data_IF_153910339273
#
_entry.id   IF_153910339273
#
_cell.length_a   1.000
_cell.length_b   1.000
_cell.length_c   1.000
_cell.angle_alpha   90.00
_cell.angle_beta   90.00
_cell.angle_gamma   90.00
#
_symmetry.space_group_name_H-M   'P 1'
#
loop_
_entity.id
_entity.type
_entity.pdbx_description
1 polymer ?
#
# COMPACT_ATOMS: atom_id res chain seq x y z
N UNK A 1 37.02 6.92 1.63
CA UNK A 1 37.29 5.57 1.17
C UNK A 1 36.18 4.24 1.17
N UNK A 2 35.69 4.14 2.66
CA UNK A 2 34.58 2.80 2.48
C UNK A 2 33.44 3.23 2.02
N UNK A 3 32.62 4.12 2.45
CA UNK A 3 31.58 4.71 1.63
C UNK A 3 31.21 4.65 0.46
N UNK A 4 32.27 5.64 -0.53
CA UNK A 4 32.32 5.89 -1.53
C UNK A 4 32.82 4.61 -2.53
N UNK A 5 33.06 3.24 -1.84
CA UNK A 5 33.28 1.58 -2.58
C UNK A 5 31.75 1.20 -2.32
N UNK A 6 30.66 1.44 -0.92
CA UNK A 6 29.70 1.34 -1.23
C UNK A 6 28.74 1.56 -2.02
N UNK A 7 28.50 3.03 -2.04
CA UNK A 7 28.33 3.56 -3.25
C UNK A 7 28.21 3.47 -4.47
N UNK A 8 29.72 3.03 -5.07
CA UNK A 8 29.85 2.75 -6.17
C UNK A 8 29.56 1.48 -6.74
N UNK A 9 29.57 -0.09 -5.74
CA UNK A 9 28.92 -0.89 -5.63
C UNK A 9 27.10 -0.89 -5.86
N UNK A 10 26.34 -0.24 -5.20
CA UNK A 10 24.96 -0.06 -5.39
C UNK A 10 24.31 1.00 -6.51
N UNK A 11 25.33 2.19 -7.16
CA UNK A 11 24.72 2.72 -8.48
C UNK A 11 25.13 2.01 -9.38
N UNK A 12 25.38 0.97 -9.68
CA UNK A 12 25.77 0.12 -11.01
C UNK A 12 24.25 0.60 -11.51
N UNK A 13 23.70 1.13 -13.02
CA UNK A 13 23.28 2.04 -13.65
C UNK A 13 21.46 0.45 -14.16
N UNK A 14 20.40 0.63 -13.27
CA UNK A 14 19.91 0.00 -14.21
C UNK A 14 19.44 0.19 -15.57
N UNK A 15 20.23 -0.03 -16.75
CA UNK A 15 20.13 -0.76 -17.74
C UNK A 15 18.29 -0.79 -18.07
N UNK A 16 17.83 -0.86 -19.50
CA UNK A 16 16.90 -1.57 -19.58
C UNK A 16 17.15 -2.89 -20.13
N UNK A 17 16.35 -3.70 -19.93
CA UNK A 17 16.46 -4.99 -20.17
C UNK A 17 16.52 -5.58 -21.58
N UNK A 18 17.86 -5.83 -21.99
CA UNK A 18 18.00 -6.89 -22.77
C UNK A 18 18.49 -8.37 -22.13
N UNK A 19 17.97 -9.90 -22.36
CA UNK A 19 18.67 -10.82 -21.42
C UNK A 19 20.31 -10.65 -21.32
N UNK A 20 20.80 -11.30 -20.09
CA UNK A 20 22.44 -11.07 -19.78
C UNK A 20 22.55 -12.07 -20.74
N UNK A 21 24.03 -11.65 -21.81
CA UNK A 21 24.73 -12.90 -22.25
C UNK A 21 25.16 -13.34 -21.20
N UNK A 22 26.07 -14.90 -21.41
CA UNK A 22 26.71 -15.57 -20.00
C UNK A 22 28.16 -14.76 -19.65
N UNK A 23 28.44 -13.96 -20.64
CA UNK A 23 29.35 -13.12 -20.00
C UNK A 23 29.37 -12.26 -18.72
N UNK A 24 27.90 -11.70 -18.92
CA UNK A 24 27.48 -10.62 -18.21
C UNK A 24 27.38 -10.96 -16.05
N UNK A 25 27.24 -12.69 -16.53
CA UNK A 25 27.18 -13.41 -15.23
C UNK A 25 28.63 -13.82 -14.74
N UNK A 26 29.44 -14.67 -15.61
CA UNK A 26 30.73 -14.40 -15.10
C UNK A 26 31.02 -13.22 -14.42
N UNK A 27 31.10 -12.09 -15.19
CA UNK A 27 31.66 -10.38 -14.65
C UNK A 27 30.55 -10.19 -12.99
N UNK A 28 30.04 -10.75 -12.83
CA UNK A 28 28.70 -10.78 -11.42
C UNK A 28 29.28 -11.64 -10.62
N UNK A 29 29.40 -12.73 -10.88
CA UNK A 29 30.18 -13.83 -9.75
C UNK A 29 31.88 -13.13 -9.28
N UNK A 30 32.46 -12.96 -10.56
CA UNK A 30 33.95 -12.85 -10.30
C UNK A 30 33.76 -11.50 -9.54
N UNK A 31 33.27 -10.08 -9.67
CA UNK A 31 33.02 -9.09 -8.71
C UNK A 31 32.91 -9.02 -7.20
N UNK A 32 31.45 -10.56 -6.69
CA UNK A 32 31.25 -10.47 -5.60
C UNK A 32 32.69 -11.82 -4.98
N UNK A 33 33.28 -12.40 -5.93
CA UNK A 33 34.39 -13.18 -5.24
C UNK A 33 35.40 -12.20 -5.00
N UNK A 34 35.53 -10.95 -5.45
CA UNK A 34 36.62 -10.00 -5.29
C UNK A 34 36.07 -9.02 -4.14
N UNK A 35 34.69 -9.30 -3.96
CA UNK A 35 34.53 -8.62 -2.48
C UNK A 35 34.00 -9.75 -1.17
N UNK A 36 34.58 -10.38 -1.14
CA UNK A 36 34.86 -12.08 -0.22
C UNK A 36 34.92 -11.32 0.94
N UNK A 37 35.67 -10.57 1.19
CA UNK A 37 35.94 -9.40 2.48
C UNK A 37 33.99 -8.76 3.24
N UNK A 38 33.44 -8.67 2.32
CA UNK A 38 32.39 -7.74 2.57
C UNK A 38 31.08 -9.07 2.31
N UNK A 39 30.83 -9.84 1.53
CA UNK A 39 29.98 -10.16 0.76
C UNK A 39 30.49 -11.84 1.88
N UNK A 40 28.96 -12.49 1.99
CA UNK A 40 28.97 -13.62 2.40
C UNK A 40 28.24 -14.61 1.52
N UNK A 41 27.77 -14.62 0.46
CA UNK A 41 27.14 -15.32 -0.78
C UNK A 41 26.09 -14.65 -1.68
N UNK A 42 25.47 -15.21 -2.35
CA UNK A 42 24.21 -15.35 -3.18
C UNK A 42 23.06 -15.37 -2.68
N UNK A 43 22.12 -14.87 -2.84
CA UNK A 43 20.48 -14.96 -2.27
C UNK A 43 19.56 -14.62 -4.04
N UNK A 44 18.88 -16.08 -4.39
CA UNK A 44 18.23 -15.61 -5.49
C UNK A 44 16.79 -14.93 -4.97
N UNK A 45 16.85 -14.13 -5.84
CA UNK A 45 15.68 -13.07 -6.14
C UNK A 45 14.42 -13.08 -7.12
N UNK A 46 13.23 -13.93 -7.16
CA UNK A 46 12.82 -13.64 -7.96
C UNK A 46 11.29 -12.33 -8.08
N UNK A 47 11.06 -12.10 -9.45
CA UNK A 47 9.74 -11.02 -9.38
C UNK A 47 8.83 -11.77 -8.68
N UNK A 48 8.52 -11.17 -7.60
CA UNK A 48 6.82 -11.21 -7.38
C UNK A 48 5.48 -11.09 -8.29
N UNK A 49 5.35 -11.60 -9.12
CA UNK A 49 4.35 -11.42 -9.51
C UNK A 49 4.00 -12.76 -10.44
N UNK A 50 2.68 -13.13 -11.01
CA UNK A 50 2.35 -14.36 -11.70
C UNK A 50 2.96 -14.69 -13.22
N UNK A 51 3.73 -13.61 -13.71
CA UNK A 51 4.42 -14.21 -14.78
C UNK A 51 6.25 -15.27 -14.40
N UNK A 52 6.00 -15.29 -12.89
CA UNK A 52 7.71 -16.35 -12.66
C UNK A 52 7.10 -17.53 -12.71
N UNK A 53 7.59 -18.21 -13.28
CA UNK A 53 7.67 -19.42 -13.33
C UNK A 53 7.85 -20.49 -11.90
N UNK A 54 7.23 -21.21 -11.83
CA UNK A 54 7.22 -22.31 -10.82
C UNK A 54 8.65 -22.44 -10.17
N UNK A 55 9.54 -22.72 -11.24
CA UNK A 55 11.50 -23.31 -11.10
C UNK A 55 11.89 -21.83 -10.51
N UNK A 56 11.25 -20.98 -10.69
CA UNK A 56 12.06 -19.63 -10.12
C UNK A 56 11.59 -18.86 -8.84
N UNK A 57 10.11 -19.56 -8.89
CA UNK A 57 9.29 -18.94 -7.29
C UNK A 57 10.08 -20.11 -6.65
N UNK A 58 10.38 -21.39 -7.04
CA UNK A 58 10.84 -22.21 -5.55
C UNK A 58 12.44 -21.73 -5.26
N UNK A 59 12.93 -21.20 -6.21
CA UNK A 59 14.22 -20.62 -5.84
C UNK A 59 14.21 -19.22 -4.34
N UNK A 60 12.98 -18.51 -4.94
CA UNK A 60 13.60 -17.33 -3.96
C UNK A 60 13.35 -17.45 -2.87
N UNK A 61 14.30 -16.54 -2.66
CA UNK A 61 14.66 -16.31 -1.30
C UNK A 61 15.90 -17.44 -0.84
N UNK A 62 16.24 -18.24 -1.34
CA UNK A 62 17.60 -19.62 -1.37
C UNK A 62 18.71 -18.43 -1.36
N UNK A 63 19.95 -19.29 -0.63
CA UNK A 63 20.79 -18.82 -0.21
C UNK A 63 21.79 -19.15 -0.38
N UNK A 64 23.16 -19.07 -1.08
CA UNK A 64 24.41 -20.10 -1.27
C UNK A 64 25.89 -19.39 -0.56
N UNK A 65 27.11 -20.06 -0.62
CA UNK A 65 28.24 -19.32 0.12
C UNK A 65 28.80 -18.95 -1.70
N UNK A 66 30.02 -18.24 -1.44
CA UNK A 66 30.69 -17.64 -2.81
C UNK A 66 31.03 -18.67 -3.38
N UNK A 67 30.82 -19.87 -2.89
CA UNK A 67 31.71 -21.17 -3.80
C UNK A 67 30.65 -22.04 -4.13
N UNK A 68 29.25 -21.64 -4.13
CA UNK A 68 27.81 -21.88 -4.60
C UNK A 68 27.72 -23.06 -3.94
N UNK A 69 27.94 -23.32 -2.70
CA UNK A 69 27.30 -24.39 -1.54
C UNK A 69 26.14 -23.79 -0.97
N UNK A 70 25.30 -24.61 -1.31
CA UNK A 70 23.75 -24.30 -0.34
C UNK A 70 23.62 -24.11 0.90
N UNK A 71 22.98 -23.23 1.41
CA UNK A 71 22.68 -22.50 2.81
C UNK A 71 21.63 -23.08 3.26
N UNK A 72 21.78 -24.27 4.18
CA UNK A 72 19.82 -24.55 4.73
C UNK A 72 18.95 -25.06 3.86
N UNK A 73 19.38 -26.18 2.14
CA UNK A 73 18.60 -26.69 1.53
C UNK A 73 19.37 -27.68 0.37
N UNK A 74 19.10 -28.20 -0.39
CA UNK A 74 20.09 -29.29 -0.86
C UNK A 74 19.88 -28.78 -2.86
N UNK A 75 19.35 -27.88 -2.81
CA UNK A 75 19.29 -27.22 -4.28
C UNK A 75 20.70 -26.07 -4.68
N UNK A 76 21.13 -26.86 -5.47
CA UNK A 76 22.14 -26.51 -6.13
C UNK A 76 22.49 -24.91 -7.02
N UNK A 77 23.16 -24.67 -6.88
CA UNK A 77 23.16 -22.81 -7.27
C UNK A 77 23.31 -22.87 -9.18
N UNK A 78 22.04 -22.34 -8.87
CA UNK A 78 21.78 -22.20 -11.25
C UNK A 78 22.92 -21.69 -11.02
N UNK A 79 23.60 -22.59 -12.35
CA UNK A 79 24.98 -21.69 -13.21
C UNK A 79 24.28 -20.51 -14.21
N UNK A 80 23.52 -20.21 -14.88
CA UNK A 80 22.63 -19.56 -14.97
C UNK A 80 21.32 -18.72 -15.21
N UNK A 81 20.80 -17.91 -15.86
CA UNK A 81 19.56 -17.92 -16.44
C UNK A 81 18.56 -18.82 -16.21
N UNK A 82 17.72 -19.37 -15.72
CA UNK A 82 17.28 -20.83 -16.07
C UNK A 82 16.36 -20.69 -17.36
N UNK A 83 16.09 -19.78 -18.17
CA UNK A 83 15.23 -19.79 -19.43
C UNK A 83 15.17 -18.41 -19.85
N UNK A 84 14.86 -18.49 -20.90
CA UNK A 84 15.05 -17.29 -21.43
C UNK A 84 13.81 -16.09 -21.23
N UNK A 85 14.81 -15.20 -21.32
CA UNK A 85 13.17 -13.60 -20.54
C UNK A 85 13.32 -14.04 -18.97
N UNK A 86 13.91 -14.90 -18.46
CA UNK A 86 13.99 -14.41 -16.67
C UNK A 86 13.81 -13.57 -16.41
N UNK A 87 13.04 -13.93 -15.30
CA UNK A 87 13.16 -12.03 -14.09
C UNK A 87 13.64 -12.05 -13.09
N UNK A 88 14.63 -13.20 -12.82
CA UNK A 88 14.96 -13.23 -11.56
C UNK A 88 16.34 -12.75 -11.28
N UNK A 89 17.10 -12.47 -10.63
CA UNK A 89 18.54 -12.34 -10.07
C UNK A 89 18.93 -12.61 -9.17
N UNK A 90 20.39 -12.82 -9.07
CA UNK A 90 21.40 -12.84 -8.03
C UNK A 90 21.90 -12.07 -7.58
N UNK A 91 21.30 -11.53 -5.83
CA UNK A 91 21.50 -11.07 -5.44
C UNK A 91 22.81 -11.19 -4.22
N UNK A 92 24.12 -10.07 -4.33
CA UNK A 92 25.15 -9.97 -3.06
C UNK A 92 24.09 -10.64 -1.63
N UNK A 93 24.62 -11.37 -1.10
CA UNK A 93 24.34 -11.72 0.55
C UNK A 93 25.55 -10.66 1.40
N UNK A 94 25.33 -9.62 1.99
CA UNK A 94 26.26 -9.06 2.71
C UNK A 94 27.08 -10.20 4.19
N UNK A 95 27.63 -9.51 4.45
CA UNK A 95 27.82 -10.62 5.97
C UNK A 95 27.76 -9.23 7.02
N UNK A 96 27.32 -10.68 8.42
CA UNK A 96 26.45 -9.48 9.25
C UNK A 96 27.55 -8.68 9.87
N UNK A 97 27.06 -7.82 10.77
CA UNK A 97 27.78 -6.74 11.23
C UNK A 97 28.99 -7.39 12.13
N UNK A 98 28.21 -8.32 12.90
CA UNK A 98 28.87 -9.14 13.96
C UNK A 98 30.32 -10.37 13.16
N UNK A 99 29.92 -10.85 11.77
CA UNK A 99 30.92 -11.52 10.92
C UNK A 99 31.77 -10.11 10.56
N UNK A 100 31.81 -9.18 10.22
CA UNK A 100 32.53 -8.01 9.96
C UNK A 100 33.51 -7.50 10.97
N UNK A 101 33.15 -8.16 12.28
CA UNK A 101 34.32 -7.37 13.49
C UNK A 101 33.49 -7.05 14.15
N UNK A 102 32.04 -6.16 14.11
CA UNK A 102 31.40 -4.73 14.34
C UNK A 102 30.29 -5.39 15.40
N UNK A 103 29.98 -4.76 16.66
CA UNK A 103 29.11 -5.11 17.39
C UNK A 103 28.09 -4.08 17.30
N UNK A 104 26.94 -4.13 15.99
CA UNK A 104 26.01 -3.54 15.62
C UNK A 104 24.81 -4.34 15.44
N UNK A 105 23.29 -3.82 15.51
CA UNK A 105 22.42 -4.42 15.74
C UNK A 105 22.34 -4.42 13.82
N UNK A 106 21.66 -5.29 13.50
CA UNK A 106 21.29 -5.83 12.14
C UNK A 106 20.26 -4.75 11.88
N UNK A 107 19.99 -4.36 10.77
CA UNK A 107 18.53 -3.57 10.10
C UNK A 107 17.59 -4.61 10.32
N UNK A 108 16.68 -3.56 9.95
CA UNK A 108 15.34 -4.13 10.01
C UNK A 108 15.08 -4.59 8.70
N UNK A 109 14.42 -5.83 7.78
CA UNK A 109 14.16 -5.99 6.76
C UNK A 109 13.57 -4.82 5.99
N UNK A 110 13.83 -4.59 4.38
CA UNK A 110 13.54 -3.76 3.58
C UNK A 110 12.18 -4.09 3.31
N UNK A 111 11.85 -3.40 2.15
CA UNK A 111 11.04 -3.83 1.65
C UNK A 111 11.15 -3.85 -0.41
N UNK A 112 10.38 -4.72 -0.43
CA UNK A 112 10.50 -5.24 -2.36
C UNK A 112 9.36 -5.24 -2.75
N UNK A 113 9.11 -4.43 -4.12
CA UNK A 113 7.84 -4.30 -4.69
C UNK A 113 7.45 -6.14 -5.32
N UNK A 114 5.90 -6.09 -5.28
CA UNK A 114 5.17 -7.10 -5.46
C UNK A 114 4.10 -6.35 -6.58
N UNK A 115 3.52 -7.42 -7.40
CA UNK A 115 2.16 -7.04 -8.23
C UNK A 115 0.76 -6.62 -7.40
N UNK A 116 0.88 -6.93 -6.35
CA UNK A 116 -0.52 -6.82 -5.19
C UNK A 116 0.23 -5.28 -4.39
N UNK A 117 1.38 -4.55 -4.08
CA UNK A 117 1.86 -3.82 -3.36
C UNK A 117 3.03 -4.31 -3.16
N UNK A 118 3.76 -3.19 -2.55
CA UNK A 118 5.04 -3.54 -1.21
C UNK A 118 5.06 -4.56 -0.31
N UNK A 119 5.90 -5.04 -0.15
CA UNK A 119 6.07 -6.05 0.69
C UNK A 119 7.54 -6.68 1.49
N UNK A 120 7.47 -7.08 2.67
CA UNK A 120 8.83 -7.40 3.10
C UNK A 120 10.22 -8.12 2.14
N UNK A 121 10.86 -7.59 2.09
CA UNK A 121 12.22 -7.97 1.23
C UNK A 121 12.46 -9.46 2.06
N UNK A 122 11.79 -10.49 3.21
CA UNK A 122 12.18 -11.68 3.54
C UNK A 122 11.22 -12.91 3.08
N UNK A 123 9.59 -11.53 2.49
CA UNK A 123 8.74 -12.57 2.11
C UNK A 123 9.05 -13.25 0.68
N UNK A 124 9.17 -14.43 0.55
CA UNK A 124 9.60 -15.44 -0.62
C UNK A 124 8.42 -15.40 -1.13
N UNK A 125 8.25 -15.74 -2.80
CA UNK A 125 7.68 -16.64 -3.42
C UNK A 125 6.33 -17.09 -3.02
N UNK A 126 6.49 -18.26 -2.56
CA UNK A 126 5.71 -19.31 -2.19
C UNK A 126 4.51 -18.72 -1.02
N UNK A 127 5.45 -17.79 0.07
CA UNK A 127 4.58 -17.37 1.58
C UNK A 127 3.49 -16.31 0.17
N UNK A 128 4.00 -15.42 -0.98
CA UNK A 128 3.70 -14.41 -1.21
C UNK A 128 2.13 -14.72 -1.84
N UNK A 129 2.62 -15.98 -2.84
CA UNK A 129 1.33 -16.51 -3.80
C UNK A 129 0.43 -16.75 -2.52
N UNK A 130 0.22 -17.35 -1.50
CA UNK A 130 -0.13 -18.24 -0.66
C UNK A 130 -0.89 -16.87 -0.12
N UNK A 131 -0.26 -15.75 0.52
CA UNK A 131 -0.89 -14.93 1.10
C UNK A 131 -1.96 -13.73 0.32
N UNK A 132 -1.49 -13.70 -0.92
CA UNK A 132 -1.87 -12.39 -1.61
C UNK A 132 -2.48 -12.33 -2.56
N UNK A 133 -2.27 -13.97 -3.32
CA UNK A 133 -2.62 -14.17 -4.45
C UNK A 133 -4.42 -14.51 -4.69
N UNK A 134 -5.33 -14.07 -5.25
CA UNK A 134 -6.43 -14.44 -5.37
C UNK A 134 -6.75 -15.59 -5.94
N UNK A 135 -7.77 -16.73 -5.39
CA UNK A 135 -7.90 -17.89 -5.21
C UNK A 135 -7.94 -18.23 -7.19
N UNK A 136 -8.87 -17.39 -7.44
CA UNK A 136 -9.48 -17.41 -9.34
C UNK A 136 -7.58 -17.26 -9.95
N UNK A 137 -7.14 -16.53 -9.40
CA UNK A 137 -5.66 -16.40 -9.97
C UNK A 137 -4.95 -17.45 -9.60
N UNK A 138 -4.87 -17.86 -8.46
CA UNK A 138 -4.18 -19.10 -7.94
C UNK A 138 -3.99 -20.11 -8.88
N UNK A 139 -5.71 -20.51 -9.60
CA UNK A 139 -5.81 -21.68 -10.17
C UNK A 139 -5.54 -21.12 -11.77
N UNK A 140 -6.27 -19.95 -12.32
CA UNK A 140 -5.22 -19.39 -13.21
C UNK A 140 -3.57 -20.19 -13.63
N UNK A 141 -3.35 -19.85 -12.77
CA UNK A 141 -1.76 -19.74 -12.65
C UNK A 141 -0.94 -21.59 -12.73
N UNK A 142 -1.90 -22.21 -11.45
CA UNK A 142 -0.98 -23.64 -11.35
C UNK A 142 -1.84 -23.85 -12.45
N UNK A 143 -3.04 -23.81 -13.12
CA UNK A 143 -3.28 -24.72 -13.54
C UNK A 143 -4.11 -26.16 -13.41
N UNK A 144 -5.01 -26.14 -13.78
CA UNK A 144 -6.22 -27.58 -12.96
C UNK A 144 -5.71 -28.72 -12.36
N UNK A 145 -4.84 -29.27 -12.94
CA UNK A 145 -4.02 -30.15 -12.30
C UNK A 145 -2.77 -30.02 -11.23
N UNK A 146 -2.67 -29.22 -11.13
CA UNK A 146 -1.52 -28.48 -10.16
C UNK A 146 -2.65 -28.01 -8.76
N UNK A 147 -3.34 -27.02 -9.13
CA UNK A 147 -4.65 -26.70 -8.44
C UNK A 147 -5.31 -27.59 -7.66
N UNK A 148 -5.89 -28.37 -8.40
CA UNK A 148 -6.48 -30.03 -7.64
C UNK A 148 -5.31 -30.32 -6.34
N UNK A 149 -3.65 -30.23 -6.87
CA UNK A 149 -2.82 -30.78 -5.65
C UNK A 149 -2.51 -29.83 -4.86
N UNK A 150 -2.49 -28.33 -5.20
CA UNK A 150 -2.81 -27.64 -4.18
C UNK A 150 -3.92 -27.33 -3.14
N UNK A 151 -4.90 -27.54 -3.84
CA UNK A 151 -5.85 -27.77 -2.50
C UNK A 151 -6.04 -29.22 -2.13
N UNK A 152 -5.85 -30.03 -2.09
CA UNK A 152 -5.20 -30.96 -1.60
C UNK A 152 -4.48 -31.25 -0.46
N UNK A 153 -3.59 -30.03 -0.21
CA UNK A 153 -2.53 -29.48 0.56
C UNK A 153 -1.53 -29.32 0.61
N UNK A 154 -0.88 -29.96 -0.91
CA UNK A 154 0.34 -30.27 -1.34
C UNK A 154 0.21 -28.18 -1.52
N UNK A 155 0.71 -28.15 -1.16
CA UNK A 155 1.22 -26.56 -0.55
C UNK A 155 2.52 -25.86 -1.19
N UNK A 156 3.29 -27.01 -1.32
CA UNK A 156 4.79 -26.72 -1.30
C UNK A 156 4.83 -26.61 -3.32
N UNK A 157 5.74 -25.47 -3.15
CA UNK A 157 5.96 -25.46 -5.12
C UNK A 157 7.26 -25.77 -5.47
N UNK A 158 8.15 -26.58 -4.16
CA UNK A 158 9.29 -27.67 -4.77
C UNK A 158 8.38 -29.11 -5.04
N UNK A 159 7.29 -29.23 -4.25
CA UNK A 159 6.71 -30.58 -4.76
C UNK A 159 5.28 -30.27 -5.82
N UNK A 160 5.19 -29.08 -6.21
CA UNK A 160 4.30 -29.07 -7.02
C UNK A 160 4.90 -28.81 -8.54
N UNK A 161 5.92 -28.56 -8.21
CA UNK A 161 7.11 -28.34 -9.84
C UNK A 161 7.33 -29.85 -10.30
N UNK A 162 7.43 -30.50 -9.48
CA UNK A 162 7.39 -32.21 -10.06
C UNK A 162 6.46 -32.79 -10.68
N UNK A 163 5.25 -32.17 -10.50
CA UNK A 163 4.14 -32.61 -11.47
C UNK A 163 3.35 -31.73 -12.42
N UNK A 164 4.51 -30.61 -12.72
CA UNK A 164 3.84 -29.94 -14.11
C UNK A 164 4.84 -28.55 -13.82
N UNK A 165 4.31 -27.53 -15.32
CA UNK A 165 4.78 -26.44 -15.10
C UNK A 165 3.81 -25.69 -15.29
N UNK A 166 3.39 -24.30 -14.59
CA UNK A 166 2.09 -23.25 -14.35
C UNK A 166 2.02 -22.91 -15.65
N UNK A 167 0.71 -22.75 -15.92
CA UNK A 167 0.76 -22.31 -17.29
C UNK A 167 0.58 -20.46 -17.24
N UNK A 168 1.32 -19.70 -18.12
CA UNK A 168 1.28 -18.29 -18.53
C UNK A 168 0.09 -17.80 -18.65
N UNK A 169 0.14 -16.42 -17.30
CA UNK A 169 -0.86 -15.36 -17.44
C UNK A 169 -0.20 -14.26 -17.66
N UNK A 170 -0.97 -13.89 -18.76
CA UNK A 170 -0.38 -12.25 -19.16
C UNK A 170 -0.96 -11.11 -17.88
N UNK A 171 -0.29 -9.98 -17.83
CA UNK A 171 -0.87 -8.94 -17.13
C UNK A 171 -2.18 -8.27 -18.00
N UNK A 172 -2.47 -8.49 -18.47
CA UNK A 172 -4.19 -8.10 -19.51
C UNK A 172 -4.81 -9.65 -18.93
N UNK A 173 -4.38 -10.45 -18.82
CA UNK A 173 -5.01 -11.14 -18.56
C UNK A 173 -6.07 -11.38 -17.24
N UNK A 174 -4.71 -11.13 -16.14
CA UNK A 174 -4.70 -10.64 -14.52
C UNK A 174 -5.58 -9.78 -14.29
N UNK A 175 -5.72 -8.99 -15.12
CA UNK A 175 -6.63 -7.56 -15.45
C UNK A 175 -8.08 -8.01 -15.54
N UNK A 176 -8.37 -8.77 -16.66
CA UNK A 176 -9.26 -9.36 -17.27
C UNK A 176 -10.23 -10.14 -16.12
N UNK A 177 -9.69 -10.95 -15.56
CA UNK A 177 -9.54 -12.14 -14.51
C UNK A 177 -10.05 -11.58 -12.90
N UNK A 178 -9.86 -10.50 -13.13
CA UNK A 178 -9.71 -9.28 -11.20
C UNK A 178 -10.92 -8.97 -12.15
N UNK A 179 -11.00 -7.96 -13.00
CA UNK A 179 -12.24 -7.53 -13.33
C UNK A 179 -13.58 -7.80 -14.03
N UNK A 180 -13.51 -9.74 -14.12
CA UNK A 180 -14.70 -10.25 -13.83
C UNK A 180 -14.83 -11.29 -12.41
N UNK A 181 -14.35 -11.15 -12.10
CA UNK A 181 -14.36 -11.95 -10.76
C UNK A 181 -15.18 -10.53 -10.12
N UNK A 182 -14.90 -9.52 -10.34
CA UNK A 182 -15.60 -8.04 -9.73
C UNK A 182 -17.06 -8.12 -10.56
N UNK A 183 -16.98 -8.08 -11.82
CA UNK A 183 -18.08 -8.24 -12.61
C UNK A 183 -18.98 -9.61 -11.73
N UNK A 184 -18.30 -10.71 -11.55
CA UNK A 184 -19.10 -11.96 -11.17
C UNK A 184 -19.82 -11.79 -9.83
N UNK A 185 -18.96 -10.99 -9.21
CA UNK A 185 -19.10 -11.05 -7.96
C UNK A 185 -20.49 -9.61 -7.82
N UNK A 186 -20.65 -9.15 -8.83
CA UNK A 186 -21.55 -7.91 -9.21
C UNK A 186 -23.34 -8.05 -9.63
N UNK A 187 -22.62 -9.60 -10.68
CA UNK A 187 -23.88 -9.89 -11.21
C UNK A 187 -24.81 -11.24 -10.57
N UNK A 188 -23.80 -11.89 -9.92
CA UNK A 188 -24.79 -13.40 -9.26
C UNK A 188 -25.49 -12.63 -7.89
N UNK A 189 -25.62 -11.19 -7.87
CA UNK A 189 -26.59 -10.63 -6.56
C UNK A 189 -27.74 -10.57 -7.57
N UNK A 190 -28.37 -11.17 -7.20
CA UNK A 190 -30.11 -10.92 -7.24
C UNK A 190 -30.50 -10.47 -5.73
N UNK A 191 -30.42 -9.42 -5.38
CA UNK A 191 -30.25 -9.27 -3.73
C UNK A 191 -31.29 -10.08 -3.15
N UNK A 192 -30.79 -11.23 -1.83
CA UNK A 192 -30.93 -11.42 -1.25
C UNK A 192 -32.16 -10.66 -0.44
N UNK A 193 -33.24 -11.06 0.21
CA UNK A 193 -33.45 -10.28 1.47
C UNK A 193 -32.15 -10.98 2.59
N UNK A 194 -31.21 -10.03 2.57
CA UNK A 194 -30.69 -10.36 3.48
C UNK A 194 -30.91 -9.84 4.59
N UNK A 195 -31.14 -10.66 5.59
CA UNK A 195 -30.93 -10.58 7.37
C UNK A 195 -29.73 -9.71 7.19
N UNK A 196 -29.31 -8.33 8.08
CA UNK A 196 -28.39 -8.22 8.08
C UNK A 196 -26.94 -8.41 8.86
N UNK A 197 -26.33 -8.15 8.26
CA UNK A 197 -24.91 -8.19 8.82
C UNK A 197 -23.69 -8.68 7.76
N UNK A 198 -22.70 -7.56 6.95
CA UNK A 198 -21.85 -6.71 8.08
C UNK A 198 -21.66 -5.40 6.96
N UNK A 199 -23.29 -4.59 6.98
CA UNK A 199 -22.45 -3.25 8.17
C UNK A 199 -22.36 -3.61 9.17
N UNK A 200 -20.69 -3.67 9.76
CA UNK A 200 -20.82 -3.38 10.91
C UNK A 200 -21.25 -2.12 11.48
N UNK A 201 -22.20 -2.68 11.99
CA UNK A 201 -22.58 -1.33 13.37
C UNK A 201 -21.64 -1.71 14.39
N UNK A 202 -20.74 -0.54 14.90
CA UNK A 202 -20.05 -0.58 15.73
C UNK A 202 -18.49 -1.72 15.35
N UNK A 203 -17.84 -1.10 14.62
CA UNK A 203 -16.25 -1.32 14.90
C UNK A 203 -15.86 0.18 15.52
N UNK A 204 -16.05 0.54 16.68
CA UNK A 204 -15.49 1.85 17.15
C UNK A 204 -14.18 2.25 16.47
N UNK A 205 -13.88 3.24 15.66
CA UNK A 205 -12.49 3.51 15.37
C UNK A 205 -11.75 3.62 16.29
N UNK A 206 -10.26 2.47 16.39
CA UNK A 206 -9.78 2.88 17.18
C UNK A 206 -8.23 3.15 16.61
N UNK A 207 -7.92 4.21 18.00
CA UNK A 207 -6.20 4.43 17.28
C UNK A 207 -5.45 4.09 18.26
N UNK A 208 -4.39 3.65 18.46
CA UNK A 208 -3.62 3.08 19.31
C UNK A 208 -1.90 3.67 19.37
N UNK A 209 -1.33 3.91 20.18
CA UNK A 209 0.01 3.91 19.92
C UNK A 209 1.08 3.45 21.24
N UNK A 210 1.89 2.76 20.69
CA UNK A 210 3.06 1.75 21.30
C UNK A 210 4.25 2.60 21.50
N UNK A 211 4.77 2.51 22.48
CA UNK A 211 6.25 2.77 22.79
C UNK A 211 7.14 1.79 23.66
N UNK A 212 8.63 1.20 23.56
CA UNK A 212 9.07 0.85 24.56
C UNK A 212 9.63 1.80 25.78
N UNK A 213 10.90 1.03 26.52
CA UNK A 213 11.00 2.75 27.79
C UNK A 213 12.44 3.24 26.51
N UNK A 214 12.27 4.70 27.23
CA UNK A 214 13.45 5.40 26.23
C UNK A 214 13.89 6.25 27.33
N UNK A 215 15.38 6.77 26.63
CA UNK A 215 16.00 7.46 27.78
C UNK A 215 15.75 9.39 27.82
N UNK A 216 14.36 9.18 27.17
CA UNK A 216 14.24 11.10 26.67
C UNK A 216 13.52 11.22 27.97
N UNK A 217 13.82 13.06 28.43
CA UNK A 217 13.10 13.54 29.35
C UNK A 217 11.57 13.86 29.35
N UNK A 218 10.89 13.62 28.56
CA UNK A 218 9.71 13.23 28.11
C UNK A 218 8.96 11.38 28.36
N UNK A 219 10.08 10.94 29.16
CA UNK A 219 9.36 9.34 29.35
C UNK A 219 8.75 9.24 30.39
N UNK A 220 8.60 9.82 31.48
CA UNK A 220 7.59 9.61 32.54
C UNK A 220 6.37 10.48 32.07
N UNK A 221 6.48 11.62 31.36
CA UNK A 221 5.18 11.77 30.68
C UNK A 221 4.83 11.68 29.80
N UNK A 222 5.09 10.63 28.85
CA UNK A 222 4.56 9.82 27.99
C UNK A 222 4.04 8.68 29.27
N UNK A 223 4.97 8.07 29.90
CA UNK A 223 4.20 6.70 30.51
C UNK A 223 2.94 7.26 31.63
N UNK A 224 2.55 8.82 32.12
CA UNK A 224 1.48 9.15 32.85
C UNK A 224 0.23 9.26 32.06
N UNK A 225 0.65 9.73 30.67
CA UNK A 225 -0.49 9.99 29.98
C UNK A 225 -0.80 8.62 29.13
N UNK A 226 -0.09 7.56 28.85
CA UNK A 226 -0.33 6.09 28.57
C UNK A 226 -1.26 5.45 29.48
N UNK A 227 -0.89 5.56 30.74
CA UNK A 227 -2.01 4.69 32.13
C UNK A 227 -2.62 5.74 32.17
N UNK A 228 -3.17 6.83 31.52
CA UNK A 228 -4.21 7.93 32.28
C UNK A 228 -5.27 7.10 30.60
N UNK A 229 -4.93 6.33 29.81
CA UNK A 229 -5.92 6.43 28.54
C UNK A 229 -6.91 5.55 28.43
N UNK A 230 -7.63 5.68 27.66
CA UNK A 230 -9.08 5.10 27.96
C UNK A 230 -8.83 3.61 27.77
N UNK A 231 -7.72 3.18 27.03
CA UNK A 231 -7.08 1.52 26.85
C UNK A 231 -6.05 1.35 27.09
N UNK A 232 -5.09 0.99 28.27
CA UNK A 232 -3.79 0.66 28.62
C UNK A 232 -3.65 -0.81 28.62
N UNK A 233 -1.84 -0.91 27.59
CA UNK A 233 -1.60 -2.33 27.89
C UNK A 233 0.10 -2.44 28.13
N UNK A 234 0.21 -3.27 29.16
CA UNK A 234 1.94 -3.39 29.06
C UNK A 234 2.28 -4.65 28.21
N UNK A 235 3.18 -4.71 27.23
CA UNK A 235 3.60 -5.88 26.95
C UNK A 235 4.57 -6.59 27.58
N UNK A 236 4.53 -8.01 27.43
CA UNK A 236 5.76 -8.71 28.43
C UNK A 236 7.13 -8.40 28.21
N UNK A 237 6.79 -7.49 27.01
CA UNK A 237 8.55 -6.98 26.33
C UNK A 237 9.10 -5.95 27.01
N UNK A 238 7.63 -5.18 27.78
CA UNK A 238 7.99 -3.69 28.24
C UNK A 238 7.35 -2.55 27.33
N UNK A 239 6.53 -2.80 25.97
CA UNK A 239 6.17 -2.08 25.59
C UNK A 239 4.83 -1.87 26.30
N UNK A 240 4.70 -0.17 26.52
CA UNK A 240 3.79 0.27 26.62
C UNK A 240 2.79 0.82 25.43
N UNK A 241 1.62 0.46 25.51
CA UNK A 241 0.30 0.81 24.61
C UNK A 241 -1.06 1.38 25.56
N UNK A 242 -0.78 2.35 24.63
CA UNK A 242 -2.72 3.34 24.93
C UNK A 242 -3.09 2.94 23.68
N UNK A 243 -4.27 2.92 23.82
CA UNK A 243 -5.82 3.10 23.12
C UNK A 243 -6.92 4.26 23.03
N UNK A 244 -7.47 4.46 21.93
CA UNK A 244 -8.02 5.68 21.89
C UNK A 244 -8.99 5.82 21.23
N UNK A 245 -10.46 5.84 20.79
CA UNK A 245 -11.29 6.35 19.88
C UNK A 245 -11.58 7.29 19.16
N UNK A 246 -12.23 7.21 18.07
CA UNK A 246 -12.60 8.59 17.71
C UNK A 246 -13.57 9.51 18.54
N UNK A 247 -13.52 9.82 19.75
CA UNK A 247 -14.03 10.87 20.48
C UNK A 247 -13.16 12.13 20.20
N UNK A 248 -13.91 12.96 20.39
CA UNK A 248 -12.83 14.03 20.09
C UNK A 248 -11.81 14.46 21.30
N UNK A 249 -12.28 14.37 22.79
CA UNK A 249 -11.05 14.31 23.77
C UNK A 249 -10.16 13.42 23.79
N UNK A 250 -10.71 12.08 23.40
CA UNK A 250 -9.95 10.66 23.27
C UNK A 250 -9.09 11.01 22.17
N UNK A 251 -9.26 11.33 21.28
CA UNK A 251 -8.43 11.68 20.19
C UNK A 251 -7.60 12.88 20.49
N UNK A 252 -8.26 13.88 21.21
CA UNK A 252 -7.11 15.27 21.26
C UNK A 252 -6.06 14.62 22.42
N UNK A 253 -6.46 13.83 23.23
CA UNK A 253 -5.39 13.07 24.17
C UNK A 253 -4.67 12.04 23.37
N UNK A 254 -5.32 11.48 22.96
CA UNK A 254 -4.02 10.77 21.95
C UNK A 254 -2.98 11.74 21.00
N UNK A 255 -3.45 12.59 20.43
CA UNK A 255 -2.38 13.67 20.06
C UNK A 255 -1.72 14.43 20.69
N UNK A 256 -1.84 14.40 21.87
CA UNK A 256 -0.50 14.82 23.29
C UNK A 256 0.12 14.04 23.46
N UNK A 257 0.08 12.57 23.38
CA UNK A 257 0.63 11.46 23.78
C UNK A 257 1.70 11.46 22.79
N UNK A 258 1.32 11.30 21.15
CA UNK A 258 1.53 11.14 19.78
C UNK A 258 2.87 12.31 19.53
N UNK A 259 2.23 13.75 19.88
CA UNK A 259 3.43 14.97 20.09
C UNK A 259 4.69 14.50 20.85
N UNK A 260 4.39 14.04 21.90
CA UNK A 260 5.58 13.16 23.18
C UNK A 260 6.46 12.65 22.26
N UNK A 261 5.95 11.85 21.85
CA UNK A 261 7.19 10.37 21.60
C UNK A 261 6.85 9.51 20.10
N UNK A 262 6.46 10.66 18.83
CA UNK A 262 6.08 10.59 17.33
C UNK A 262 7.69 10.51 16.75
N UNK A 263 9.16 11.14 17.90
CA UNK A 263 10.07 11.13 17.28
C UNK A 263 11.05 9.76 17.46
N UNK A 264 10.33 9.23 18.98
CA UNK A 264 11.09 8.03 19.20
C UNK A 264 11.12 6.73 18.54
N UNK A 265 12.23 5.92 17.39
CA UNK A 265 12.73 5.11 16.90
C UNK A 265 11.31 3.89 17.58
N UNK A 266 11.56 3.68 18.47
CA UNK A 266 10.47 2.25 19.37
C UNK A 266 8.82 2.83 19.17
N UNK A 267 8.17 4.49 18.86
CA UNK A 267 7.08 4.58 18.73
C UNK A 267 6.23 3.74 17.36
N UNK A 268 5.09 3.73 17.54
CA UNK A 268 4.49 2.62 16.66
C UNK A 268 3.11 3.48 17.10
N UNK A 269 2.43 3.23 15.14
CA UNK A 269 0.95 3.83 15.68
C UNK A 269 0.17 2.72 15.00
N UNK A 270 -0.81 2.91 15.35
CA UNK A 270 -1.64 1.61 14.79
C UNK A 270 -3.53 2.03 14.55
N UNK A 271 -3.83 1.96 13.32
CA UNK A 271 -5.14 2.15 13.35
C UNK A 271 -6.56 1.01 13.12
N UNK A 272 -6.96 0.89 13.63
CA UNK A 272 -7.86 -0.48 13.43
C UNK A 272 -6.83 -1.71 13.44
N UNK A 273 -5.91 -2.04 14.42
CA UNK A 273 -4.91 -2.81 14.56
C UNK A 273 -4.07 -3.09 13.28
N UNK A 274 -4.27 -1.79 12.35
CA UNK A 274 -3.37 -1.71 11.51
C UNK A 274 -1.91 -0.73 11.76
N UNK A 275 -0.78 -1.41 11.41
CA UNK A 275 0.29 -0.30 11.66
C UNK A 275 0.12 0.79 10.48
N UNK A 276 0.05 2.51 10.57
CA UNK A 276 -0.12 3.45 9.80
C UNK A 276 1.15 4.63 9.68
N UNK A 277 1.27 4.53 8.58
CA UNK A 277 2.67 4.84 8.40
C UNK A 277 2.45 6.85 8.85
N UNK A 278 3.62 7.43 9.09
CA UNK A 278 3.70 7.86 10.23
C UNK A 278 3.11 9.69 9.28
N UNK A 279 3.39 9.89 8.07
CA UNK A 279 2.75 10.81 7.66
C UNK A 279 1.26 10.84 7.15
N UNK A 280 0.55 9.54 7.13
CA UNK A 280 -0.95 9.60 7.10
C UNK A 280 -1.16 9.75 8.89
N UNK A 281 -1.01 9.73 9.68
CA UNK A 281 -1.13 10.04 10.96
C UNK A 281 -0.87 11.60 11.30
N UNK A 282 0.49 12.14 10.51
CA UNK A 282 0.08 13.55 10.25
C UNK A 282 -0.52 14.05 9.92
N UNK A 283 -1.02 13.80 8.94
CA UNK A 283 -2.11 14.32 8.37
C UNK A 283 -3.64 14.23 8.74
N UNK A 284 -4.03 13.24 9.25
CA UNK A 284 -5.17 13.12 10.27
C UNK A 284 -5.29 13.72 11.86
N UNK A 285 -3.90 13.99 12.44
CA UNK A 285 -3.98 14.27 13.70
C UNK A 285 -4.02 16.15 13.36
N UNK A 286 -3.52 16.73 12.03
CA UNK A 286 -3.72 17.57 11.67
C UNK A 286 -5.18 18.20 11.01
N UNK A 287 -5.98 17.42 10.20
CA UNK A 287 -7.20 17.89 9.88
C UNK A 287 -8.24 17.29 10.64
N UNK A 288 -8.38 15.69 11.42
CA UNK A 288 -9.24 15.52 12.34
C UNK A 288 -9.50 16.29 13.37
N UNK A 289 -7.62 16.45 13.92
CA UNK A 289 -7.56 17.37 15.21
C UNK A 289 -8.08 18.50 15.26
N UNK A 290 -8.23 19.39 14.25
CA UNK A 290 -8.43 20.65 14.12
C UNK A 290 -10.23 20.47 13.82
N UNK A 291 -10.66 19.25 13.21
CA UNK A 291 -12.29 19.03 13.28
C UNK A 291 -12.76 19.30 15.03
N UNK A 292 -11.67 18.29 15.66
CA UNK A 292 -11.87 18.35 16.84
C UNK A 292 -12.08 19.48 17.88
N UNK A 293 -11.48 19.99 17.27
CA UNK A 293 -10.87 21.51 18.22
C UNK A 293 -11.99 22.76 17.68
N UNK A 294 -12.73 22.55 16.77
CA UNK A 294 -13.60 23.42 15.93
C UNK A 294 -14.68 23.54 16.66
N UNK A 295 -15.22 22.86 17.10
CA UNK A 295 -16.52 22.60 17.43
C UNK A 295 -17.80 22.51 16.15
N UNK A 296 -16.94 22.99 14.73
CA UNK A 296 -17.75 23.16 13.53
C UNK A 296 -18.20 22.29 12.79
N UNK A 297 -19.62 21.71 13.29
CA UNK A 297 -20.35 20.41 12.59
C UNK A 297 -20.46 20.39 11.21
N UNK A 298 -19.83 21.33 10.29
CA UNK A 298 -19.96 21.42 9.04
C UNK A 298 -18.36 21.35 8.29
N UNK A 299 -17.07 20.94 9.39
CA UNK A 299 -16.17 21.25 9.06
C UNK A 299 -15.52 20.43 7.97
N UNK A 300 -15.78 19.08 7.94
CA UNK A 300 -15.71 17.94 7.14
C UNK A 300 -16.12 18.47 5.36
N UNK A 301 -17.23 19.37 5.51
CA UNK A 301 -17.69 20.29 3.99
C UNK A 301 -17.00 21.33 3.87
N UNK A 302 -16.08 21.56 4.51
CA UNK A 302 -15.48 23.10 4.72
C UNK A 302 -15.11 23.50 6.16
N UNK A 303 -13.69 23.32 5.80
CA UNK A 303 -12.68 23.84 7.25
C UNK A 303 -12.93 25.45 6.92
N UNK A 304 -13.18 25.93 5.97
CA UNK A 304 -13.33 27.63 5.18
C UNK A 304 -14.18 27.46 4.42
N UNK A 305 -14.45 29.02 3.71
CA UNK A 305 -14.94 28.89 2.46
C UNK A 305 -14.32 28.11 1.22
N UNK A 306 -12.79 28.49 1.30
CA UNK A 306 -12.15 27.94 0.37
C UNK A 306 -11.93 26.58 -0.30
N UNK A 307 -12.64 25.77 0.74
CA UNK A 307 -12.24 24.52 1.15
C UNK A 307 -13.99 23.72 1.11
N UNK A 308 -15.27 24.69 0.83
CA UNK A 308 -16.08 24.60 1.06
C UNK A 308 -16.81 23.50 -0.51
N UNK A 309 -17.37 21.90 -0.12
CA UNK A 309 -17.88 21.10 -1.07
C UNK A 309 -18.81 20.81 -0.66
N UNK A 310 -19.56 20.18 -1.90
CA UNK A 310 -21.16 19.03 -1.21
C UNK A 310 -20.54 17.35 -0.77
N UNK A 311 -19.26 17.08 -0.88
CA UNK A 311 -18.87 15.55 -1.11
C UNK A 311 -18.57 15.46 0.38
N UNK A 312 -18.91 15.96 1.31
CA UNK A 312 -18.27 15.65 2.63
C UNK A 312 -16.64 15.06 3.38
N UNK A 313 -15.76 15.58 2.49
CA UNK A 313 -14.40 15.83 2.48
C UNK A 313 -13.94 16.60 1.97
N UNK A 314 -13.47 17.72 2.84
CA UNK A 314 -12.63 19.13 1.96
C UNK A 314 -11.42 18.92 1.75
N UNK A 315 -10.27 17.75 2.35
CA UNK A 315 -9.25 17.21 1.92
C UNK A 315 -9.33 17.02 0.19
N UNK A 316 -11.13 16.85 -0.40
CA UNK A 316 -10.89 16.15 -2.08
C UNK A 316 -10.32 17.07 -2.60
N UNK A 317 -10.03 18.24 -2.59
CA UNK A 317 -9.95 19.20 -2.73
C UNK A 317 -10.74 19.85 -4.42
N UNK A 318 -12.10 19.51 -3.75
CA UNK A 318 -12.99 19.72 -5.36
C UNK A 318 -13.91 20.72 -4.34
N UNK A 319 -13.15 22.17 -4.72
CA UNK A 319 -14.46 23.24 -4.12
C UNK A 319 -13.93 24.59 -5.18
N UNK A 320 -14.94 25.58 -5.13
CA UNK A 320 -14.85 26.54 -5.99
C UNK A 320 -13.48 27.10 -6.36
N UNK A 321 -12.60 27.07 -5.00
CA UNK A 321 -11.13 27.71 -5.15
C UNK A 321 -10.01 26.67 -5.88
N UNK A 322 -10.36 25.70 -5.73
CA UNK A 322 -9.70 23.67 -6.33
C UNK A 322 -10.37 23.22 -6.90
N UNK A 323 -10.52 22.72 -8.31
CA UNK A 323 -11.10 21.88 -9.02
C UNK A 323 -12.97 21.89 -8.85
N UNK A 324 -13.31 23.16 -9.00
CA UNK A 324 -14.52 23.10 -8.98
C UNK A 324 -15.70 22.12 -9.35
N UNK A 325 -16.18 21.27 -9.43
CA UNK A 325 -17.46 19.96 -9.80
C UNK A 325 -17.77 20.39 -10.67
N UNK A 326 -18.42 21.79 -10.79
CA UNK A 326 -18.91 22.24 -12.11
C UNK A 326 -18.33 22.59 -13.39
N UNK A 327 -17.38 22.70 -13.05
CA UNK A 327 -16.03 22.58 -14.51
C UNK A 327 -16.17 21.53 -15.27
N UNK A 328 -16.38 20.55 -14.87
CA UNK A 328 -16.38 18.74 -15.25
C UNK A 328 -17.92 18.79 -16.19
N UNK A 329 -18.62 19.53 -16.58
CA UNK A 329 -19.84 19.46 -17.20
C UNK A 329 -19.67 19.70 -18.68
N UNK A 330 -19.49 18.71 -20.06
CA UNK A 330 -19.27 19.07 -21.09
C UNK A 330 -20.39 18.98 -22.29
N UNK A 331 -20.26 20.22 -22.77
CA UNK A 331 -21.39 20.85 -23.75
C UNK A 331 -21.94 19.45 -24.71
N UNK A 332 -22.86 19.42 -24.79
CA UNK A 332 -23.46 17.87 -26.01
C UNK A 332 -23.75 18.53 -27.05
N UNK A 333 -24.46 17.76 -28.06
CA UNK A 333 -24.82 18.60 -29.41
C UNK A 333 -26.01 18.88 -29.33
N UNK A 334 -27.04 18.85 -28.85
CA UNK A 334 -28.52 18.64 -28.52
C UNK A 334 -28.67 20.78 -27.59
N UNK A 335 -27.35 20.97 -27.12
CA UNK A 335 -27.12 22.51 -26.20
C UNK A 335 -28.05 21.63 -24.92
N UNK A 336 -27.33 20.66 -24.10
CA UNK A 336 -27.31 20.20 -22.95
C UNK A 336 -25.45 20.24 -22.11
N UNK A 337 -25.80 19.96 -20.86
CA UNK A 337 -24.40 19.66 -20.47
C UNK A 337 -24.49 18.63 -19.90
N UNK A 338 -23.28 17.79 -19.92
CA UNK A 338 -23.20 16.46 -19.63
C UNK A 338 -22.38 16.64 -18.04
N UNK A 339 -22.31 15.90 -17.14
CA UNK A 339 -21.11 15.97 -15.90
C UNK A 339 -20.51 14.64 -15.98
N UNK A 340 -19.55 14.62 -16.52
CA UNK A 340 -18.04 13.71 -16.09
C UNK A 340 -18.09 13.54 -14.39
N UNK A 341 -18.72 12.72 -14.16
CA UNK A 341 -18.64 11.64 -12.71
C UNK A 341 -17.89 10.74 -12.85
N UNK A 342 -17.22 10.24 -13.87
CA UNK A 342 -16.11 9.40 -13.63
C UNK A 342 -14.63 10.04 -13.53
N UNK A 343 -14.37 11.48 -14.08
CA UNK A 343 -13.68 12.14 -13.93
C UNK A 343 -13.83 12.70 -12.71
N UNK A 344 -14.94 12.97 -11.57
CA UNK A 344 -14.81 13.15 -10.42
C UNK A 344 -14.38 12.40 -9.57
N UNK A 345 -14.93 10.99 -10.18
CA UNK A 345 -14.67 9.92 -8.97
C UNK A 345 -13.02 9.70 -9.18
N UNK A 346 -12.23 9.78 -10.61
CA UNK A 346 -11.02 9.48 -10.40
C UNK A 346 -10.59 10.09 -9.37
N UNK A 347 -10.53 11.67 -9.16
CA UNK A 347 -10.20 12.25 -8.09
C UNK A 347 -10.33 12.67 -6.34
N UNK A 348 -10.98 11.68 -6.73
CA UNK A 348 -12.50 11.07 -4.89
C UNK A 348 -11.23 9.87 -4.88
N UNK A 349 -10.96 8.83 -6.04
CA UNK A 349 -10.16 7.86 -5.44
C UNK A 349 -8.53 8.04 -5.41
N UNK A 350 -8.06 9.19 -5.77
CA UNK A 350 -6.94 9.19 -5.79
C UNK A 350 -6.00 10.25 -4.66
N UNK A 351 -7.34 10.69 -3.79
CA UNK A 351 -6.96 11.72 -2.63
C UNK A 351 -7.53 10.47 -1.52
N UNK A 352 -8.40 9.56 -1.76
CA UNK A 352 -9.04 8.76 -0.56
C UNK A 352 -7.96 8.17 0.33
N UNK A 353 -6.77 7.49 -0.50
CA UNK A 353 -5.67 6.92 -0.01
C UNK A 353 -5.08 7.75 1.25
N UNK A 354 -5.46 8.85 1.23
CA UNK A 354 -4.74 9.86 2.35
C UNK A 354 -5.63 9.63 3.43
N UNK A 355 -6.51 9.82 3.13
CA UNK A 355 -7.59 10.31 4.22
C UNK A 355 -8.85 8.95 5.05
N UNK A 356 -8.78 7.35 4.30
CA UNK A 356 -9.38 6.77 4.06
C UNK A 356 -9.55 5.33 5.55
N UNK A 357 -8.12 6.37 6.52
CA UNK A 357 -7.85 6.13 8.18
C UNK A 357 -8.57 7.33 8.88
N UNK A 358 -8.92 8.57 8.47
CA UNK A 358 -9.51 9.03 9.18
C UNK A 358 -11.03 8.90 9.66
N UNK A 359 -11.47 8.87 10.94
CA UNK A 359 -12.53 8.52 11.69
C UNK A 359 -13.62 9.12 11.07
N UNK A 360 -14.00 10.18 9.99
CA UNK A 360 -14.88 10.81 9.87
C UNK A 360 -14.64 10.78 8.45
N UNK A 361 -14.00 9.99 7.82
CA UNK A 361 -14.06 9.67 6.24
C UNK A 361 -15.16 8.69 5.74
N UNK A 362 -16.26 9.10 4.92
CA UNK A 362 -17.26 8.29 4.50
C UNK A 362 -16.90 7.73 2.91
N UNK A 363 -16.84 7.15 2.65
CA UNK A 363 -16.17 6.95 1.16
C UNK A 363 -17.40 6.34 0.49
N UNK A 364 -18.55 5.95 1.10
CA UNK A 364 -19.51 5.47 0.44
C UNK A 364 -20.60 6.78 0.26
N UNK A 365 -20.69 7.49 1.80
CA UNK A 365 -21.71 8.98 1.69
C UNK A 365 -20.40 9.72 0.47
N UNK A 366 -19.38 9.73 0.23
CA UNK A 366 -18.77 10.71 -0.82
C UNK A 366 -19.26 10.54 -2.09
N UNK A 367 -19.44 9.27 -2.31
CA UNK A 367 -19.89 8.16 -3.75
C UNK A 367 -21.14 8.43 -4.06
N UNK A 368 -22.02 8.29 -3.38
CA UNK A 368 -23.71 8.79 -2.82
C UNK A 368 -23.70 9.83 -3.20
N UNK A 369 -23.14 11.12 -2.77
CA UNK A 369 -23.78 12.64 -2.90
C UNK A 369 -23.04 12.98 -4.27
N UNK A 370 -21.46 12.23 -5.09
CA UNK A 370 -21.24 12.34 -6.02
C UNK A 370 -22.43 11.66 -7.21
N UNK A 371 -23.07 10.82 -7.08
CA UNK A 371 -24.24 9.95 -7.96
C UNK A 371 -25.54 10.81 -7.80
N UNK A 372 -25.46 11.62 -6.24
CA UNK A 372 -26.96 12.40 -6.68
C UNK A 372 -26.33 13.82 -7.18
N UNK A 373 -25.59 14.23 -7.96
CA UNK A 373 -25.56 15.09 -9.02
C UNK A 373 -26.34 14.90 -9.99
N UNK A 374 -26.59 16.23 -10.71
CA UNK A 374 -27.19 15.97 -11.49
C UNK A 374 -26.40 15.44 -13.04
N UNK A 375 -26.67 14.25 -13.88
CA UNK A 375 -26.08 13.87 -14.59
C UNK A 375 -25.84 14.59 -16.31
N UNK A 376 -27.28 15.26 -16.46
CA UNK A 376 -27.16 16.34 -17.58
C UNK A 376 -27.98 17.35 -16.99
N UNK A 377 -28.15 18.22 -17.34
CA UNK A 377 -28.50 19.94 -17.11
C UNK A 377 -28.90 20.31 -18.02
N UNK A 378 -29.42 21.80 -18.28
CA UNK A 378 -30.33 22.61 -18.81
C UNK A 378 -28.89 23.85 -19.40
N UNK A 379 -28.56 24.84 -19.88
CA UNK A 379 -27.49 25.68 -20.17
C UNK A 379 -27.72 26.34 -18.78
N UNK A 380 -28.96 26.89 -19.03
CA UNK A 380 -29.59 28.00 -18.01
C UNK A 380 -29.45 27.50 -16.81
N UNK A 381 -29.38 25.93 -16.29
CA UNK A 381 -29.03 25.39 -15.35
C UNK A 381 -27.26 25.37 -15.02
N UNK A 382 -27.04 25.04 -15.71
CA UNK A 382 -25.35 24.71 -15.91
C UNK A 382 -24.68 26.44 -15.67
N UNK A 383 -25.35 27.32 -16.16
CA UNK A 383 -24.53 28.86 -15.94
C UNK A 383 -25.24 29.03 -14.38
N UNK A 384 -26.76 28.97 -13.79
CA UNK A 384 -26.46 28.64 -12.43
C UNK A 384 -25.76 28.00 -11.38
N UNK A 385 -25.25 26.79 -11.95
CA UNK A 385 -24.56 25.89 -10.85
C UNK A 385 -22.80 26.70 -11.05
N UNK A 386 -22.73 27.22 -12.12
CA UNK A 386 -21.51 27.67 -12.37
C UNK A 386 -21.83 29.13 -11.37
N UNK A 387 -22.18 29.74 -11.30
CA UNK A 387 -22.32 31.25 -10.70
C UNK A 387 -22.32 30.43 -9.22
N UNK A 388 -22.69 29.92 -8.83
CA UNK A 388 -23.06 29.25 -7.37
C UNK A 388 -21.68 28.47 -7.09
N UNK A 389 -21.47 27.31 -7.36
CA UNK A 389 -20.28 26.69 -7.30
C UNK A 389 -19.15 26.46 -8.11
N UNK A 390 -18.96 27.67 -9.12
CA UNK A 390 -17.56 27.96 -9.85
C UNK A 390 -16.51 28.65 -9.12
N UNK A 391 -15.60 28.94 -9.67
CA UNK A 391 -14.86 29.95 -9.31
C UNK A 391 -15.09 31.22 -9.75
N UNK A 392 -14.53 32.28 -8.19
CA UNK A 392 -14.88 33.17 -7.55
C UNK A 392 -14.20 34.09 -8.96
N UNK A 393 -14.62 34.73 -9.41
CA UNK A 393 -14.05 36.35 -9.94
C UNK A 393 -14.17 35.72 -11.99
N UNK A 394 -14.68 34.44 -12.19
CA UNK A 394 -14.80 34.35 -13.43
C UNK A 394 -15.74 35.47 -14.04
N UNK A 395 -14.82 36.23 -15.00
CA UNK A 395 -15.40 37.13 -16.18
C UNK A 395 -16.40 36.46 -16.53
N UNK A 396 -17.52 36.39 -17.20
CA UNK A 396 -18.17 36.21 -18.15
C UNK A 396 -17.60 36.49 -19.51
N UNK A 397 -17.37 35.75 -19.95
CA UNK A 397 -16.68 36.01 -21.45
C UNK A 397 -18.06 35.08 -21.92
N UNK A 398 -18.99 35.93 -22.87
CA UNK A 398 -19.81 35.66 -23.82
C UNK A 398 -18.51 35.21 -25.02
N UNK A 399 -18.34 33.76 -25.22
CA UNK A 399 -18.32 33.35 -26.57
C UNK A 399 -19.48 33.36 -27.06
N UNK A 400 -19.63 34.49 -28.33
CA UNK A 400 -20.60 34.55 -28.97
C UNK A 400 -19.73 33.55 -30.16
N UNK A 401 -20.10 32.38 -30.81
CA UNK A 401 -19.88 31.55 -31.78
C UNK A 401 -20.12 32.42 -32.82
#
# INVERSE_FOLDING_TARGET
MFIEKLFKAISGKAGQKTAPDKKTESCCMESFQANSDILSGYQWLATLDLRTCLKCATLDGKKWTLEGVPIGHDVLLPQSDIHEGCRCLKMPVTKTWKELGMDFPEFDPSTRSSMFGPVSEELNYEEWFHKHVPEELKQRYLGDHLFALYQDGMTSFSELAKHGERTPISDKEVKKIMAQTENTKATNMQLPKINNGLALPNYNWRISISFGKSRSSNFDRALFLTQSAPEYRLGDDGIYQATYSADPEEFLSFVKLYELVSGWKSAHVMINGCLTDRKIIGNINYCYGDKCRSGNPDFCFGASIFTKNPFGCHRLQISAYNNPWVEFFNPTADGTYQLDKPRIKRRIDSVAQSYNKCPAFDYESIIDRLNSLPSVVSEDEYKKLMQQNGPFGGINIEIRI
#
